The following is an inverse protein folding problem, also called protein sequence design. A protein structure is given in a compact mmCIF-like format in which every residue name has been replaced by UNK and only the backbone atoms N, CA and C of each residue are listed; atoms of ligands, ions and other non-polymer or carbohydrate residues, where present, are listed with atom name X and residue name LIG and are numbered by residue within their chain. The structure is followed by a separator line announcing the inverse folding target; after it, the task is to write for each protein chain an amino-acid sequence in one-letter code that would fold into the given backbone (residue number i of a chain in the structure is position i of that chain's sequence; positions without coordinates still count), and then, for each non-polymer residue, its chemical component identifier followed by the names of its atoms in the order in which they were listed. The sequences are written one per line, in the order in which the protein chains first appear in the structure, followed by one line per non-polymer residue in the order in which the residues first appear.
data_IF_835029791943
#
_entry.id   IF_835029791943
#
_cell.length_a   1.000
_cell.length_b   1.000
_cell.length_c   1.000
_cell.angle_alpha   90.00
_cell.angle_beta   90.00
_cell.angle_gamma   90.00
#
_symmetry.space_group_name_H-M   'P 1'
#
loop_
_entity.id
_entity.type
_entity.pdbx_description
1 polymer ?
#
# COMPACT_ATOMS: atom_id res chain seq x y z
N UNK A 1 32.47 4.44 -15.18
CA UNK A 1 31.38 4.62 -15.00
C UNK A 1 30.70 5.30 -16.21
N UNK A 2 29.51 4.92 -17.05
CA UNK A 2 28.41 4.75 -18.04
C UNK A 2 27.67 5.86 -17.29
N UNK A 3 26.68 6.61 -17.80
CA UNK A 3 26.08 7.90 -18.09
C UNK A 3 24.66 7.00 -17.20
N UNK A 4 24.63 5.95 -18.07
CA UNK A 4 23.23 4.64 -17.61
C UNK A 4 23.62 4.49 -16.06
N UNK A 5 25.04 3.84 -15.74
CA UNK A 5 25.38 3.43 -14.24
C UNK A 5 24.75 4.63 -13.63
N UNK A 6 24.97 5.66 -13.69
CA UNK A 6 25.17 6.84 -12.61
C UNK A 6 23.33 7.03 -12.57
N UNK A 7 22.72 6.69 -13.59
CA UNK A 7 21.05 7.00 -13.51
C UNK A 7 20.36 6.42 -12.92
N UNK A 8 21.26 5.26 -13.13
CA UNK A 8 20.49 4.10 -12.46
C UNK A 8 20.55 3.13 -11.17
N UNK A 9 21.86 4.10 -10.73
CA UNK A 9 22.06 4.32 -9.21
C UNK A 9 21.59 5.81 -8.24
N UNK A 10 21.32 6.53 -9.03
CA UNK A 10 20.45 7.36 -8.91
C UNK A 10 18.79 7.19 -8.35
N UNK A 11 18.19 6.62 -9.32
CA UNK A 11 17.06 5.95 -9.04
C UNK A 11 16.60 5.17 -8.57
N UNK A 12 17.90 3.97 -8.07
CA UNK A 12 17.53 3.27 -7.12
C UNK A 12 17.74 4.10 -5.73
N UNK A 13 18.31 4.51 -5.15
CA UNK A 13 18.76 5.68 -3.82
C UNK A 13 17.26 6.21 -4.15
N UNK A 14 16.90 7.24 -4.74
CA UNK A 14 15.53 7.80 -4.94
C UNK A 14 14.16 6.54 -4.23
N UNK A 15 14.81 5.34 -5.29
CA UNK A 15 13.82 3.90 -4.72
C UNK A 15 13.54 3.91 -3.16
N UNK A 16 15.27 3.60 -2.86
CA UNK A 16 14.91 3.06 -1.06
C UNK A 16 14.47 3.87 -0.20
N UNK A 17 14.98 5.68 -0.42
CA UNK A 17 14.55 6.68 0.36
C UNK A 17 13.11 6.80 0.20
N UNK A 18 12.50 6.70 -0.83
CA UNK A 18 10.92 6.37 -0.77
C UNK A 18 10.24 5.58 0.04
N UNK A 19 10.96 4.61 -0.60
CA UNK A 19 10.69 3.14 0.32
C UNK A 19 10.73 3.29 1.67
N UNK A 20 11.93 3.41 1.96
CA UNK A 20 11.85 4.04 4.14
C UNK A 20 10.75 4.95 4.33
N UNK A 21 10.57 5.74 3.71
CA UNK A 21 9.76 7.50 3.83
C UNK A 21 8.47 6.59 4.38
N UNK A 22 7.69 5.99 3.21
CA UNK A 22 6.46 5.45 3.42
C UNK A 22 6.50 4.05 4.21
N UNK A 23 7.54 3.40 4.63
CA UNK A 23 7.46 2.17 5.37
C UNK A 23 7.33 2.63 7.31
N UNK A 24 8.07 4.18 6.60
CA UNK A 24 7.91 4.38 8.35
C UNK A 24 7.14 4.98 8.91
N UNK A 25 6.41 5.90 7.80
CA UNK A 25 4.90 6.30 8.12
C UNK A 25 4.13 5.37 8.12
N UNK A 26 4.15 4.25 7.39
CA UNK A 26 2.96 3.18 8.00
C UNK A 26 2.95 2.11 9.11
N UNK A 27 4.14 2.21 9.62
CA UNK A 27 4.25 2.15 11.21
C UNK A 27 3.76 3.02 12.12
N UNK A 28 4.34 3.82 11.92
CA UNK A 28 4.01 5.14 12.41
C UNK A 28 2.49 5.60 12.80
N UNK A 29 1.53 5.18 11.56
CA UNK A 29 0.67 4.69 11.25
C UNK A 29 -0.22 3.46 12.01
N UNK A 30 0.50 2.69 12.52
CA UNK A 30 0.24 1.17 13.26
C UNK A 30 0.63 1.79 14.56
N UNK A 31 1.02 3.08 15.90
CA UNK A 31 0.89 3.30 16.61
C UNK A 31 3.09 3.37 17.08
N UNK A 32 3.91 2.85 15.88
CA UNK A 32 4.90 2.08 16.76
C UNK A 32 6.13 3.96 16.92
N UNK A 33 6.75 3.90 17.65
CA UNK A 33 7.86 4.99 18.08
C UNK A 33 7.99 5.44 16.85
N UNK A 34 8.08 6.90 16.45
CA UNK A 34 8.52 7.62 15.00
C UNK A 34 10.38 6.87 15.06
N UNK A 35 11.11 6.89 15.83
CA UNK A 35 12.55 6.49 16.36
C UNK A 35 12.68 5.01 15.66
N UNK A 36 12.00 3.92 16.26
CA UNK A 36 11.45 2.79 16.23
C UNK A 36 11.29 2.09 14.48
N UNK A 37 10.06 2.98 14.48
CA UNK A 37 9.89 2.83 12.40
C UNK A 37 10.63 3.18 11.62
N UNK A 38 11.30 4.20 12.33
CA UNK A 38 12.39 4.54 11.32
C UNK A 38 13.30 3.59 11.46
N UNK A 39 13.89 2.92 12.11
CA UNK A 39 15.06 1.79 12.69
C UNK A 39 14.62 0.27 11.57
N UNK A 40 13.14 0.09 11.89
CA UNK A 40 12.67 -0.75 11.09
C UNK A 40 12.21 -0.79 9.73
N UNK A 41 12.29 0.58 9.12
CA UNK A 41 11.54 0.59 7.73
C UNK A 41 13.48 0.74 7.19
N UNK A 42 14.49 1.44 7.79
CA UNK A 42 16.00 0.62 7.39
C UNK A 42 16.33 -0.43 6.88
N UNK A 43 15.75 -1.64 8.02
CA UNK A 43 16.00 -2.88 7.81
C UNK A 43 15.35 -3.29 7.16
N UNK A 44 14.46 -3.13 6.54
CA UNK A 44 13.19 -3.36 5.58
C UNK A 44 14.02 -3.32 4.18
N UNK A 45 14.24 -2.19 4.15
CA UNK A 45 14.87 -1.82 2.89
C UNK A 45 16.22 -2.96 2.61
N UNK A 46 17.14 -2.75 3.68
CA UNK A 46 18.46 -3.49 3.56
C UNK A 46 17.83 -4.66 2.95
N UNK A 47 16.91 -5.41 3.71
CA UNK A 47 16.30 -6.91 3.38
C UNK A 47 15.89 -6.60 2.03
N UNK A 48 15.39 -5.99 1.23
CA UNK A 48 14.87 -5.95 -0.02
C UNK A 48 16.19 -5.74 -0.67
N UNK A 49 17.18 -4.82 -0.68
CA UNK A 49 18.72 -4.78 -1.05
C UNK A 49 18.99 -6.08 -1.40
N UNK A 50 19.41 -6.65 -0.34
CA UNK A 50 19.95 -7.77 -0.13
C UNK A 50 19.32 -9.48 -0.71
N UNK A 51 18.01 -9.12 -0.46
CA UNK A 51 17.34 -10.56 -1.09
C UNK A 51 17.12 -10.21 -2.47
N UNK A 52 16.60 -9.48 -2.98
CA UNK A 52 16.17 -8.67 -4.35
C UNK A 52 17.48 -8.20 -4.88
N UNK A 53 18.95 -7.63 -4.53
CA UNK A 53 19.37 -7.21 -5.22
C UNK A 53 20.07 -8.36 -5.99
N UNK A 54 20.28 -7.69 -7.53
CA UNK A 54 20.82 -8.24 -8.46
C UNK A 54 20.05 -9.28 -9.41
N UNK A 55 18.18 -8.73 -9.14
CA UNK A 55 17.34 -9.23 -9.76
C UNK A 55 16.64 -8.24 -10.98
N UNK A 56 15.94 -8.22 -12.26
CA UNK A 56 15.65 -7.30 -12.67
C UNK A 56 13.83 -7.50 -12.03
N UNK A 57 13.27 -6.76 -11.52
CA UNK A 57 12.25 -6.75 -10.97
C UNK A 57 11.18 -5.94 -11.78
N UNK A 58 10.31 -6.07 -12.87
CA UNK A 58 9.74 -5.21 -13.49
C UNK A 58 8.10 -4.79 -12.27
N UNK A 59 7.82 -3.73 -11.91
CA UNK A 59 6.53 -3.50 -11.24
C UNK A 59 5.93 -3.12 -12.58
N UNK A 60 4.36 -3.39 -12.64
CA UNK A 60 3.57 -3.41 -13.66
C UNK A 60 2.82 -1.73 -13.08
N UNK A 61 2.90 -1.38 -13.89
CA UNK A 61 2.42 0.63 -13.59
C UNK A 61 0.74 0.13 -13.19
N UNK A 62 0.14 -0.51 -13.40
CA UNK A 62 -1.43 -0.96 -12.60
C UNK A 62 -1.65 -1.81 -11.78
N UNK A 63 -0.61 -2.23 -11.21
CA UNK A 63 -0.60 -3.04 -9.71
C UNK A 63 -1.62 -3.00 -8.63
N UNK A 64 -2.72 -3.51 -8.91
CA UNK A 64 -3.72 -3.84 -8.48
C UNK A 64 -3.22 -4.92 -6.77
N UNK A 65 -2.58 -4.28 -6.07
CA UNK A 65 -2.64 -5.15 -4.25
C UNK A 65 -4.30 -6.03 -4.23
N UNK A 66 -3.83 -6.97 -3.64
CA UNK A 66 -4.87 -8.13 -3.41
C UNK A 66 -5.32 -7.53 -2.50
N UNK A 67 -6.77 -6.88 -1.93
CA UNK A 67 -7.03 -7.22 -0.92
C UNK A 67 -6.95 -8.08 0.49
N UNK A 68 -6.82 -7.97 1.54
CA UNK A 68 -6.21 -9.12 3.02
C UNK A 68 -7.62 -9.52 3.60
N UNK A 69 -7.30 -10.70 4.07
CA UNK A 69 -8.18 -11.29 4.45
C UNK A 69 -9.30 -10.19 5.21
N UNK A 70 -8.32 -9.65 6.60
CA UNK A 70 -8.75 -8.49 7.10
C UNK A 70 -9.41 -7.48 6.66
N UNK A 71 -8.84 -7.20 5.91
CA UNK A 71 -9.75 -6.05 4.69
C UNK A 71 -10.60 -6.27 4.59
N UNK A 72 -11.37 -7.46 4.25
CA UNK A 72 -12.51 -7.56 3.43
C UNK A 72 -13.26 -7.94 5.22
N UNK A 73 -12.89 -8.72 6.12
CA UNK A 73 -13.46 -9.09 7.30
C UNK A 73 -13.77 -7.37 7.53
N UNK A 74 -13.50 -7.01 7.75
CA UNK A 74 -13.10 -5.56 8.72
C UNK A 74 -14.86 -4.95 7.96
N UNK A 75 -14.23 -4.89 6.48
CA UNK A 75 -15.47 -3.70 5.46
C UNK A 75 -16.97 -4.84 5.66
N UNK A 76 -16.86 -6.13 5.89
CA UNK A 76 -18.32 -6.98 6.27
C UNK A 76 -18.86 -6.73 7.45
N UNK A 77 -18.05 -6.44 8.18
CA UNK A 77 -18.64 -5.62 9.61
C UNK A 77 -19.10 -4.29 9.54
N UNK A 78 -18.67 -3.50 8.42
CA UNK A 78 -19.01 -2.20 9.09
C UNK A 78 -20.15 -1.68 8.48
N UNK A 79 -20.67 -0.89 9.24
CA UNK A 79 -22.24 -0.09 9.59
C UNK A 79 -22.32 1.31 9.02
N UNK A 80 -20.70 2.07 8.52
CA UNK A 80 -21.09 3.49 8.10
C UNK A 80 -20.75 4.32 8.96
N UNK A 81 -20.03 4.27 10.70
CA UNK A 81 -19.81 5.06 11.35
C UNK A 81 -19.00 4.50 12.77
N UNK A 82 -19.31 2.69 12.68
CA UNK A 82 -18.62 1.81 13.63
C UNK A 82 -17.20 1.46 13.84
N UNK A 83 -16.14 2.71 13.25
CA UNK A 83 -14.78 2.76 13.24
C UNK A 83 -13.66 2.09 14.33
N UNK A 84 -14.69 3.16 15.72
CA UNK A 84 -13.69 2.67 16.86
C UNK A 84 -14.04 1.64 17.77
N UNK A 85 -15.22 0.73 17.43
CA UNK A 85 -15.55 -0.48 17.69
C UNK A 85 -14.62 -1.45 16.85
N UNK A 86 -15.02 -1.09 15.35
CA UNK A 86 -14.17 -2.15 14.39
C UNK A 86 -12.08 -1.85 15.02
N UNK A 87 -12.07 -0.96 15.24
CA UNK A 87 -10.95 -0.70 16.05
C UNK A 87 -10.38 -1.73 17.44
N UNK A 88 -11.08 -1.60 18.04
CA UNK A 88 -10.72 -2.28 19.36
C UNK A 88 -11.24 -3.79 19.23
N UNK A 89 -12.19 -4.46 18.22
CA UNK A 89 -12.17 -5.58 18.28
C UNK A 89 -11.50 -6.36 17.48
N UNK A 90 -10.31 -5.47 16.65
CA UNK A 90 -9.50 -6.34 15.82
C UNK A 90 -7.97 -5.90 16.37
N UNK A 91 -8.22 -4.76 17.34
CA UNK A 91 -6.88 -4.59 18.29
C UNK A 91 -5.88 -3.85 16.88
N UNK A 92 -6.36 -2.72 16.27
CA UNK A 92 -5.72 -1.61 15.39
C UNK A 92 -6.33 -0.42 15.54
N UNK A 93 -5.39 0.42 14.89
CA UNK A 93 -5.74 1.96 15.41
C UNK A 93 -6.85 2.36 14.19
N UNK A 94 -7.40 3.15 14.67
CA UNK A 94 -8.83 3.90 13.98
C UNK A 94 -8.60 4.09 12.71
N UNK A 95 -7.39 4.33 12.41
CA UNK A 95 -7.34 5.34 11.02
C UNK A 95 -6.67 3.88 10.37
N UNK A 96 -6.30 3.28 10.47
CA UNK A 96 -6.38 1.84 10.03
C UNK A 96 -6.94 1.37 9.05
N UNK A 97 -8.58 0.91 10.01
CA UNK A 97 -9.59 0.90 9.89
C UNK A 97 -10.30 1.84 8.79
N UNK A 98 -10.41 2.63 8.89
CA UNK A 98 -10.68 4.03 8.17
C UNK A 98 -10.19 3.72 6.54
N UNK A 99 -8.45 3.71 6.74
CA UNK A 99 -7.79 3.43 5.56
C UNK A 99 -8.19 2.11 4.70
N UNK A 100 -8.85 1.00 5.10
CA UNK A 100 -9.29 -0.25 4.88
C UNK A 100 -10.24 0.17 4.34
N UNK A 101 -11.52 0.44 4.68
CA UNK A 101 -12.84 0.92 4.00
C UNK A 101 -12.76 1.83 2.90
N UNK A 102 -11.87 2.85 2.94
CA UNK A 102 -11.78 3.39 1.63
C UNK A 102 -11.09 2.79 0.57
N UNK A 103 -9.93 2.00 0.77
CA UNK A 103 -9.59 1.33 0.19
C UNK A 103 -10.83 0.53 -1.11
N UNK A 104 -11.28 0.03 0.37
CA UNK A 104 -12.39 -0.85 -0.72
C UNK A 104 -13.47 -0.38 -1.27
N UNK A 105 -14.06 0.80 -1.04
CA UNK A 105 -14.67 2.12 -1.40
C UNK A 105 -14.24 2.34 -2.57
N UNK A 106 -12.84 2.52 -2.79
CA UNK A 106 -12.28 3.28 -4.08
C UNK A 106 -12.56 1.83 -4.80
N UNK A 107 -11.68 0.75 -4.64
CA UNK A 107 -12.13 -0.39 -5.57
C UNK A 107 -13.65 -1.08 -5.99
N UNK A 108 -14.96 -0.68 -5.22
CA UNK A 108 -15.98 -0.94 -5.91
C UNK A 108 -16.06 0.03 -6.39
N UNK A 109 -15.83 1.42 -6.42
CA UNK A 109 -16.22 2.90 -7.25
C UNK A 109 -15.56 2.33 -8.64
N UNK A 110 -14.36 1.75 -8.28
CA UNK A 110 -13.54 1.60 -9.96
C UNK A 110 -14.25 0.34 -10.86
N UNK A 111 -14.84 -0.74 -9.81
CA UNK A 111 -15.14 -1.41 -10.52
C UNK A 111 -16.57 -1.19 -11.48
N UNK A 112 -17.75 -0.34 -10.59
CA UNK A 112 -19.22 -0.16 -10.72
C UNK A 112 -18.38 0.96 -12.43
N UNK A 113 -17.46 1.76 -12.09
CA UNK A 113 -16.99 2.85 -13.60
C UNK A 113 -17.17 1.70 -14.99
N UNK A 114 -16.04 0.88 -14.16
CA UNK A 114 -15.95 -0.49 -15.80
C UNK A 114 -17.02 -0.76 -16.22
N UNK A 115 -17.73 -1.41 -15.34
CA UNK A 115 -19.40 -2.16 -15.83
C UNK A 115 -20.45 -0.83 -16.65
N UNK A 116 -20.10 0.48 -16.05
CA UNK A 116 -20.83 1.39 -16.43
C UNK A 116 -20.29 2.00 -18.31
N UNK A 117 -19.01 1.66 -18.17
CA UNK A 117 -18.87 2.17 -19.37
C UNK A 117 -18.44 1.18 -20.58
N UNK A 118 -18.92 -0.25 -20.34
CA UNK A 118 -19.11 -1.30 -20.93
C UNK A 118 -20.75 -1.47 -21.71
N UNK A 119 -21.24 -0.71 -20.63
CA UNK A 119 -22.84 -0.64 -21.51
C UNK A 119 -22.95 0.41 -22.83
N UNK A 120 -22.03 1.17 -22.64
CA UNK A 120 -22.31 2.12 -23.41
C UNK A 120 -21.22 2.14 -24.84
N UNK A 121 -20.68 1.10 -24.74
CA UNK A 121 -19.90 0.73 -26.01
C UNK A 121 -20.15 -0.33 -26.28
N UNK A 122 -21.40 -0.83 -26.58
CA UNK A 122 -22.15 -2.03 -27.37
C UNK A 122 -23.17 -2.14 -28.14
N UNK A 123 -23.44 -0.94 -28.68
CA UNK A 123 -24.39 -0.23 -30.01
C UNK A 123 -23.51 0.30 -31.33
N UNK A 124 -23.19 -1.03 -31.89
CA UNK A 124 -22.94 -0.75 -33.56
C UNK A 124 -22.73 -1.97 -34.19
#
# INVERSE_FOLDING_TARGET
MTERETRMRIRRHEFFEDFVAVAARVLIDLGIHATEAQLAASALADHVASHWGGQNINMPMDFRRALTKLELEIYSQFTGNNYDELARANGIAERTVRRYVERIRKRLAEAARRDQGDLFNNEH
#
